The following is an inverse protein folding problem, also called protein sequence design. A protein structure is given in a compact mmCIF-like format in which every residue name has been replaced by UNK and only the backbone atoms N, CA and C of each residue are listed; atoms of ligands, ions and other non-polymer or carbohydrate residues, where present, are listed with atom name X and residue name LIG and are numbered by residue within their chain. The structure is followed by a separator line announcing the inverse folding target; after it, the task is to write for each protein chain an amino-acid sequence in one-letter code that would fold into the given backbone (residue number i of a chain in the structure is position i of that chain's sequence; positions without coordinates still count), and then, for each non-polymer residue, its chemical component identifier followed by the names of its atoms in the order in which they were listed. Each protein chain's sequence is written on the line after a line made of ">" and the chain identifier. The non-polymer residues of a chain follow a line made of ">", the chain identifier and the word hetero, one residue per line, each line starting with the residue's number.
data_IF_226180315380
#
_entry.id   IF_226180315380
#
_cell.length_a   1.000
_cell.length_b   1.000
_cell.length_c   1.000
_cell.angle_alpha   90.00
_cell.angle_beta   90.00
_cell.angle_gamma   90.00
#
_symmetry.space_group_name_H-M   'P 1'
#
loop_
_entity.id
_entity.type
_entity.pdbx_description
1 polymer ?
#
# COMPACT_ATOMS: atom_id res chain seq x y z
N UNK A 1 -17.37 4.44 9.40
CA UNK A 1 -16.66 3.71 7.55
C UNK A 1 -15.96 4.70 7.08
N UNK A 2 -14.96 4.94 6.81
CA UNK A 2 -13.39 5.79 6.54
C UNK A 2 -14.11 6.09 4.90
N UNK A 3 -13.39 6.89 4.34
CA UNK A 3 -13.57 7.55 2.93
C UNK A 3 -12.12 6.95 2.06
N UNK A 4 -11.18 5.83 2.65
CA UNK A 4 -10.51 5.07 2.58
C UNK A 4 -11.35 3.61 1.73
N UNK A 5 -12.68 3.15 1.89
CA UNK A 5 -13.49 2.02 2.30
C UNK A 5 -13.99 2.31 0.94
N UNK A 6 -14.62 3.21 0.38
CA UNK A 6 -15.68 3.90 -0.66
C UNK A 6 -15.33 4.11 -1.78
N UNK A 7 -13.55 4.29 -1.71
CA UNK A 7 -13.00 4.71 -3.08
C UNK A 7 -12.91 3.72 -4.09
N UNK A 8 -13.49 3.66 -4.82
CA UNK A 8 -13.87 3.10 -6.39
C UNK A 8 -13.15 3.58 -7.80
N UNK A 9 -12.54 3.24 -8.77
CA UNK A 9 -12.34 3.61 -9.45
C UNK A 9 -11.05 4.45 -9.10
N UNK A 10 -10.12 4.91 -8.01
CA UNK A 10 -9.00 5.91 -7.99
C UNK A 10 -8.09 5.57 -8.79
N UNK A 11 -7.47 4.40 -9.67
CA UNK A 11 -6.42 3.83 -10.10
C UNK A 11 -7.01 3.53 -11.56
N UNK A 12 -5.60 3.88 -12.77
CA UNK A 12 -5.96 3.32 -14.15
C UNK A 12 -4.40 1.61 -14.09
N UNK A 13 -4.69 0.77 -14.78
CA UNK A 13 -3.84 0.18 -15.08
C UNK A 13 -2.81 0.57 -16.12
N UNK A 14 -1.35 0.81 -15.92
CA UNK A 14 -0.75 1.06 -16.96
C UNK A 14 0.19 -0.05 -17.12
N UNK A 15 0.10 -1.26 -17.08
CA UNK A 15 0.26 -2.25 -17.89
C UNK A 15 1.04 -3.29 -16.31
N UNK A 16 0.90 -4.58 -16.84
CA UNK A 16 1.30 -5.51 -15.89
C UNK A 16 0.99 -5.38 -14.31
N UNK A 17 1.82 -4.92 -13.69
CA UNK A 17 2.05 -4.71 -12.30
C UNK A 17 1.41 -3.43 -11.53
N UNK A 18 1.81 -2.43 -12.39
CA UNK A 18 1.89 -1.27 -12.24
C UNK A 18 0.52 -0.14 -12.63
N UNK A 19 0.70 0.43 -11.61
CA UNK A 19 -0.60 1.40 -11.83
C UNK A 19 -0.68 2.71 -11.52
N UNK A 20 -1.59 3.84 -11.97
CA UNK A 20 -1.33 5.29 -11.78
C UNK A 20 -2.61 5.66 -10.76
N UNK A 21 -2.27 6.79 -9.93
CA UNK A 21 -3.50 7.47 -9.24
C UNK A 21 -4.21 7.91 -9.93
N UNK A 22 -5.54 7.91 -10.26
CA UNK A 22 -5.95 9.18 -11.24
C UNK A 22 -6.86 9.61 -9.93
N UNK A 23 -6.96 9.21 -8.75
CA UNK A 23 -7.62 10.31 -7.86
C UNK A 23 -6.95 10.18 -6.31
N UNK A 24 -6.86 11.31 -5.86
CA UNK A 24 -6.45 11.65 -4.96
C UNK A 24 -6.65 10.90 -3.44
N UNK A 25 -5.89 10.02 -3.31
CA UNK A 25 -6.21 8.52 -1.64
C UNK A 25 -5.74 9.31 -0.60
N UNK A 26 -6.46 10.16 -0.18
CA UNK A 26 -6.63 10.31 1.52
C UNK A 26 -6.47 9.20 2.60
N UNK A 27 -5.12 9.14 3.22
CA UNK A 27 -4.76 7.97 4.54
C UNK A 27 -4.72 8.81 5.60
N UNK A 28 -5.26 8.21 6.56
CA UNK A 28 -5.20 8.75 7.54
C UNK A 28 -4.05 7.87 8.71
N UNK A 29 -2.82 8.16 9.68
CA UNK A 29 -2.00 7.67 9.39
C UNK A 29 -2.20 6.72 11.07
N UNK A 30 -2.17 5.60 11.92
CA UNK A 30 -2.58 5.12 12.87
C UNK A 30 -3.33 4.73 13.43
N UNK A 31 -4.08 5.92 13.08
CA UNK A 31 -5.79 5.38 13.69
C UNK A 31 -6.78 6.76 12.95
N UNK A 32 -7.62 6.16 12.73
CA UNK A 32 -8.98 6.98 12.37
C UNK A 32 -8.95 8.43 13.64
N UNK A 33 -9.16 9.27 12.67
CA UNK A 33 -9.06 10.92 13.78
C UNK A 33 -7.52 10.89 14.44
N UNK A 34 -6.48 10.10 14.00
CA UNK A 34 -5.61 10.71 14.16
C UNK A 34 -4.48 12.22 14.04
N UNK A 35 -5.44 12.97 12.90
CA UNK A 35 -5.50 14.26 12.20
C UNK A 35 -3.79 14.24 11.01
N UNK A 36 -3.62 12.94 11.20
CA UNK A 36 -2.19 13.09 10.43
C UNK A 36 -2.77 12.43 8.96
N UNK A 37 -2.67 13.15 8.10
CA UNK A 37 -3.46 12.80 6.85
C UNK A 37 -2.04 13.12 5.58
N UNK A 38 -1.95 11.47 5.29
CA UNK A 38 -1.25 11.50 3.88
C UNK A 38 -2.19 11.77 2.73
N UNK A 39 -1.80 12.52 1.50
CA UNK A 39 -2.32 12.43 0.87
C UNK A 39 -1.58 12.07 -0.62
N UNK A 40 -1.74 10.90 -1.11
CA UNK A 40 -1.59 10.12 -2.40
C UNK A 40 -1.50 11.26 -3.48
N UNK A 41 -1.05 12.34 -4.09
CA UNK A 41 -1.37 13.14 -5.71
C UNK A 41 -1.92 12.24 -6.51
N UNK A 42 -2.88 11.97 -7.20
CA UNK A 42 -2.88 11.98 -8.76
C UNK A 42 -2.15 11.82 -9.53
N UNK A 43 -1.74 11.31 -10.34
CA UNK A 43 -0.72 10.82 -11.24
C UNK A 43 0.50 10.34 -10.51
N UNK A 44 0.70 9.62 -9.29
CA UNK A 44 1.97 8.57 -8.29
C UNK A 44 1.71 7.29 -9.28
N UNK A 45 3.05 6.79 -9.59
CA UNK A 45 3.06 5.79 -10.59
C UNK A 45 3.33 4.74 -9.17
N UNK A 46 2.52 3.59 -8.98
CA UNK A 46 2.72 2.45 -7.79
C UNK A 46 2.82 0.94 -8.51
N UNK A 47 3.59 0.06 -7.48
CA UNK A 47 3.67 -0.84 -8.83
C UNK A 47 3.24 -2.11 -7.50
N UNK A 48 2.33 -2.94 -7.49
CA UNK A 48 2.24 -4.06 -6.64
C UNK A 48 3.38 -5.15 -6.72
N UNK A 49 4.43 -4.57 -6.54
CA UNK A 49 5.39 -5.67 -6.15
C UNK A 49 5.06 -6.58 -4.93
N UNK A 50 4.50 -7.32 -4.86
CA UNK A 50 4.82 -8.73 -4.30
C UNK A 50 6.27 -9.62 -4.26
N UNK A 51 6.60 -9.78 -3.75
CA UNK A 51 7.83 -10.84 -3.92
C UNK A 51 7.45 -12.37 -4.60
N UNK A 52 8.14 -12.63 -5.38
CA UNK A 52 7.94 -13.71 -6.22
C UNK A 52 7.52 -15.17 -5.43
N UNK A 53 8.26 -14.94 -3.92
CA UNK A 53 8.12 -16.14 -2.80
C UNK A 53 7.10 -15.94 -2.43
N UNK A 54 6.28 -15.29 -2.70
CA UNK A 54 5.39 -14.66 -1.72
C UNK A 54 4.01 -14.82 -2.63
N UNK A 55 4.30 -14.56 -4.48
CA UNK A 55 3.18 -15.23 -4.78
C UNK A 55 2.27 -15.82 -5.17
N UNK A 56 2.81 -17.10 -4.78
CA UNK A 56 2.21 -18.59 -4.85
C UNK A 56 1.18 -18.62 -3.50
N UNK A 57 1.14 -17.76 -2.34
CA UNK A 57 0.18 -17.28 -1.24
C UNK A 57 -0.54 -16.10 -1.30
N UNK A 58 -0.30 -15.30 -2.46
CA UNK A 58 -0.54 -14.32 -2.09
C UNK A 58 -0.71 -13.47 -2.97
N UNK A 59 -2.42 -13.33 -3.71
CA UNK A 59 -2.23 -12.79 -5.34
C UNK A 59 -2.24 -11.33 -5.57
N UNK A 60 -0.99 -10.87 -6.54
CA UNK A 60 -0.87 -9.33 -6.43
C UNK A 60 -1.45 -8.68 -6.58
N UNK A 61 -2.82 -8.87 -7.51
CA UNK A 61 -4.25 -8.32 -8.12
C UNK A 61 -4.81 -8.12 -6.73
N UNK A 62 -4.87 -8.63 -5.83
CA UNK A 62 -5.96 -8.43 -4.49
C UNK A 62 -6.05 -6.94 -4.56
N UNK A 63 -6.95 -6.35 -4.74
CA UNK A 63 -7.47 -5.21 -4.57
C UNK A 63 -7.26 -4.48 -3.06
N UNK A 64 -6.77 -5.52 -2.37
CA UNK A 64 -6.58 -4.93 -0.84
C UNK A 64 -5.27 -5.15 -0.81
N UNK A 65 -4.40 -5.06 -1.58
CA UNK A 65 -3.38 -5.20 -1.67
C UNK A 65 -3.02 -3.41 -2.29
N UNK A 66 -3.24 -3.81 -2.92
CA UNK A 66 -2.95 -2.05 -4.06
C UNK A 66 -3.34 -0.80 -3.31
N UNK A 67 -4.07 -0.35 -2.52
CA UNK A 67 -3.99 0.35 -1.56
C UNK A 67 -3.10 0.84 -0.52
N UNK A 68 -2.76 -0.80 0.07
CA UNK A 68 -0.90 -0.51 0.78
C UNK A 68 0.30 -0.07 -0.23
N UNK A 69 0.31 -0.57 -1.06
CA UNK A 69 1.57 -0.60 -1.90
C UNK A 69 1.71 0.11 -2.39
N UNK A 70 0.27 1.32 -3.05
CA UNK A 70 0.48 2.58 -3.25
C UNK A 70 1.02 3.64 -2.22
N UNK A 71 0.36 3.28 -1.18
CA UNK A 71 0.85 3.97 0.24
C UNK A 71 2.28 3.99 0.44
N UNK A 72 2.82 2.79 0.56
CA UNK A 72 4.75 2.03 0.64
C UNK A 72 5.10 2.65 -0.25
N UNK A 73 4.66 2.29 -1.85
CA UNK A 73 5.97 3.08 -3.10
C UNK A 73 6.04 4.35 -2.48
N UNK A 74 4.54 5.91 -2.13
CA UNK A 74 4.99 7.12 -2.37
C UNK A 74 5.37 6.97 -1.46
N UNK A 75 5.44 6.53 -0.10
CA UNK A 75 5.83 7.03 1.14
C UNK A 75 7.73 6.68 1.18
N UNK A 76 7.94 5.32 0.11
CA UNK A 76 9.24 5.14 -0.18
C UNK A 76 10.00 6.51 -0.88
N UNK A 77 8.93 6.60 -2.20
CA UNK A 77 9.81 6.94 -3.34
C UNK A 77 10.32 9.07 -3.13
N UNK A 78 8.89 9.15 -2.71
CA UNK A 78 8.47 10.64 -2.53
C UNK A 78 8.67 11.24 -1.63
N UNK A 79 8.66 10.72 -0.37
CA UNK A 79 8.93 10.78 0.86
C UNK A 79 9.98 10.88 1.52
N UNK A 80 10.90 9.82 0.81
CA UNK A 80 12.13 9.40 1.53
C UNK A 80 12.14 8.77 2.77
N UNK A 81 10.66 8.22 3.34
CA UNK A 81 10.83 7.67 4.52
C UNK A 81 11.58 6.05 4.38
N UNK A 82 12.23 5.82 6.15
CA UNK A 82 12.89 4.66 6.03
C UNK A 82 11.66 3.35 6.01
N UNK A 83 12.60 2.13 5.32
CA UNK A 83 11.66 1.14 4.74
C UNK A 83 11.03 0.47 6.09
N UNK A 84 11.52 0.65 7.03
CA UNK A 84 10.60 0.42 8.37
C UNK A 84 9.36 1.24 8.46
N UNK A 85 9.39 2.59 8.64
CA UNK A 85 8.47 3.54 8.51
C UNK A 85 6.92 2.86 7.41
N UNK A 86 7.61 3.13 6.48
CA UNK A 86 6.70 3.07 5.29
C UNK A 86 6.08 1.97 5.45
N UNK A 87 6.66 0.42 5.82
CA UNK A 87 6.01 -0.68 6.14
C UNK A 87 4.94 -0.75 7.35
N UNK A 88 5.70 -0.66 7.99
CA UNK A 88 4.66 -0.09 9.12
C UNK A 88 3.40 0.60 8.89
N UNK A 89 3.33 1.40 7.67
CA UNK A 89 2.12 2.56 7.43
C UNK A 89 1.04 0.94 6.50
N UNK A 90 2.02 0.60 5.58
CA UNK A 90 1.37 -0.86 5.02
C UNK A 90 0.73 -1.56 5.73
N UNK A 91 1.50 -2.39 7.08
CA UNK A 91 0.33 -3.21 7.76
C UNK A 91 -0.08 -2.51 8.43
N UNK A 92 -0.26 -1.24 8.90
CA UNK A 92 -1.67 -0.95 9.16
C UNK A 92 -3.07 -0.69 7.77
N UNK A 93 -2.60 -0.11 6.87
CA UNK A 93 -3.39 -0.39 6.06
C UNK A 93 -4.31 -1.51 5.45
N UNK A 94 -3.45 -2.78 5.80
CA UNK A 94 -3.92 -3.84 5.25
C UNK A 94 -4.78 -4.44 6.38
N UNK A 95 -4.46 -4.34 7.94
CA UNK A 95 -5.29 -4.38 8.78
C UNK A 95 -6.65 -3.55 8.69
N UNK A 96 -6.63 -2.57 8.07
CA UNK A 96 -7.95 -1.57 7.70
C UNK A 96 -8.50 -2.42 6.65
N UNK A 97 -8.08 -3.16 5.72
CA UNK A 97 -8.54 -3.86 4.68
C UNK A 97 -9.10 -5.37 4.81
N UNK A 98 -8.88 -5.45 6.26
CA UNK A 98 -9.72 -6.94 7.06
C UNK A 98 -8.45 -8.00 6.30
N UNK A 99 -6.67 -8.11 6.16
CA UNK A 99 -6.15 -8.82 6.19
C UNK A 99 -5.68 -9.81 7.73
N UNK A 100 -5.53 -10.82 7.33
CA UNK A 100 -5.27 -11.41 8.72
C UNK A 100 -4.01 -11.39 9.20
N UNK A 101 -3.81 -11.27 10.69
CA UNK A 101 -2.49 -10.92 11.36
C UNK A 101 -0.86 -11.74 10.67
N UNK A 102 -1.60 -13.39 10.24
CA UNK A 102 -0.20 -13.01 9.62
C UNK A 102 0.48 -13.23 8.53
N UNK A 103 -0.47 -12.93 7.65
CA UNK A 103 -0.79 -12.53 6.24
C UNK A 103 -0.08 -11.05 6.09
N UNK A 104 -0.41 -10.34 7.20
CA UNK A 104 0.26 -8.75 7.22
C UNK A 104 1.68 -9.06 7.54
N UNK A 105 1.90 -10.12 8.55
CA UNK A 105 3.38 -9.60 9.28
C UNK A 105 3.90 -10.27 8.37
N UNK A 106 3.87 -11.32 7.58
CA UNK A 106 4.55 -11.98 6.43
C UNK A 106 5.15 -11.00 5.35
N UNK A 107 3.74 -10.17 4.52
CA UNK A 107 4.17 -9.34 3.60
C UNK A 107 4.84 -8.18 4.47
N UNK A 108 4.87 -7.66 5.39
CA UNK A 108 5.48 -6.44 6.57
C UNK A 108 6.66 -7.00 6.45
N UNK A 109 7.19 -8.10 7.01
CA UNK A 109 8.66 -8.30 6.95
C UNK A 109 9.36 -8.42 5.42
N UNK A 110 8.70 -8.81 4.35
CA UNK A 110 8.94 -9.15 3.22
C UNK A 110 9.31 -7.47 3.02
N UNK A 111 8.52 -6.64 3.00
CA UNK A 111 9.15 -5.20 1.92
C UNK A 111 9.74 -4.71 2.82
N UNK A 112 9.94 -4.72 4.64
CA UNK A 112 10.42 -4.09 4.98
C UNK A 112 12.17 -4.82 5.44
N UNK A 113 12.15 -5.75 4.78
CA UNK A 113 13.38 -6.42 4.78
C UNK A 113 14.26 -6.94 3.66
N UNK A 114 13.45 -7.52 2.72
CA UNK A 114 13.87 -7.65 1.15
C UNK A 114 14.36 -5.84 0.47
N UNK A 115 15.52 -6.10 0.23
CA UNK A 115 15.30 -4.95 -0.84
C UNK A 115 15.84 -5.89 -2.17
N UNK A 116 15.12 -5.41 -3.27
CA UNK A 116 15.36 -5.73 -4.72
C UNK A 116 16.65 -5.13 -4.98
N UNK A 117 18.08 -5.95 -5.09
CA UNK A 117 19.07 -5.64 -5.26
C UNK A 117 19.55 -5.50 -6.99
#
# INVERSE_FOLDING_TARGET
>A
MSAYTRLTGWHVPVGGIGFEVSTPVPWELGAIGSGLWIIVPSGTRFDCSVPLFLRWAFDPLDPRYRKASCLHDWLLSVKGWGRVAAGAVFHDALAADGVPLWERLAMWLAVSLYRFA
#
